data_IF_570690487264
#
_entry.id   IF_570690487264
#
_cell.length_a   1.000
_cell.length_b   1.000
_cell.length_c   1.000
_cell.angle_alpha   90.00
_cell.angle_beta   90.00
_cell.angle_gamma   90.00
#
_symmetry.space_group_name_H-M   'P 1'
#
loop_
_entity.id
_entity.type
_entity.pdbx_description
1 polymer ?
#
# COMPACT_ATOMS: atom_id res chain seq x y z
N UNK A 1 7.27 9.71 -10.09
CA UNK A 1 7.65 8.26 -9.68
C UNK A 1 6.23 8.04 -8.89
N UNK A 2 5.09 7.74 -10.07
CA UNK A 2 3.73 7.32 -9.53
C UNK A 2 3.26 6.26 -8.83
N UNK A 3 4.66 5.31 -8.38
CA UNK A 3 4.22 4.36 -7.65
C UNK A 3 4.29 3.98 -6.20
N UNK A 4 4.36 5.18 -4.87
CA UNK A 4 4.11 5.27 -3.80
C UNK A 4 2.76 5.24 -3.56
N UNK A 5 2.45 4.61 -2.44
CA UNK A 5 1.18 4.48 -1.37
C UNK A 5 0.89 5.51 -1.19
N UNK A 6 -0.16 5.94 -1.30
CA UNK A 6 -1.32 6.96 -0.83
C UNK A 6 -0.94 7.22 0.34
N UNK A 7 -1.10 8.51 0.89
CA UNK A 7 -0.64 9.08 2.41
C UNK A 7 -2.04 8.10 3.35
N UNK A 8 -2.89 8.17 3.05
CA UNK A 8 -4.43 7.29 3.94
C UNK A 8 -3.49 5.72 3.79
N UNK A 9 -2.95 5.28 2.78
CA UNK A 9 -2.70 3.85 2.71
C UNK A 9 -1.35 3.85 3.92
N UNK A 10 -0.46 5.33 3.32
CA UNK A 10 0.75 4.62 4.54
C UNK A 10 0.38 5.12 5.98
N UNK A 11 -0.90 5.56 6.45
CA UNK A 11 -1.26 5.64 7.60
C UNK A 11 -1.48 4.47 8.04
N UNK A 12 -2.87 3.34 7.38
CA UNK A 12 -3.17 2.54 7.69
C UNK A 12 -2.04 1.09 8.17
N UNK A 13 -0.74 1.38 6.89
CA UNK A 13 0.43 0.56 7.00
C UNK A 13 0.98 0.79 8.64
N UNK A 14 1.21 1.99 9.17
CA UNK A 14 1.93 2.37 10.26
C UNK A 14 1.07 1.72 11.58
N UNK A 15 -0.30 1.89 11.35
CA UNK A 15 -1.22 1.22 12.25
C UNK A 15 -1.12 -0.32 12.20
N UNK A 16 -0.92 -1.12 11.01
CA UNK A 16 -0.68 -2.26 10.96
C UNK A 16 0.54 -2.77 10.85
N UNK A 17 1.81 -1.74 11.63
CA UNK A 17 2.80 -1.97 12.40
C UNK A 17 4.45 -1.72 11.33
N UNK A 18 3.68 -1.76 9.93
CA UNK A 18 4.60 -1.25 9.07
C UNK A 18 6.44 -1.13 9.24
N UNK A 19 7.48 -1.50 9.25
CA UNK A 19 8.84 -1.04 10.24
C UNK A 19 9.76 -1.27 8.95
N UNK A 20 9.65 -1.24 7.84
CA UNK A 20 10.52 -1.64 6.53
C UNK A 20 10.94 0.06 6.22
N UNK A 21 12.49 0.15 6.14
CA UNK A 21 13.19 1.63 5.40
C UNK A 21 12.47 1.75 4.29
N UNK A 22 12.33 3.01 4.16
CA UNK A 22 11.92 3.78 2.95
C UNK A 22 12.82 5.09 2.48
N UNK A 23 12.71 5.12 1.72
CA UNK A 23 13.59 6.91 1.22
C UNK A 23 12.20 7.88 1.25
N UNK A 24 11.20 7.37 1.15
CA UNK A 24 10.14 8.68 1.41
C UNK A 24 9.17 8.84 2.40
N UNK A 25 8.69 9.85 3.14
CA UNK A 25 7.90 9.59 4.12
C UNK A 25 6.93 10.98 4.16
N UNK A 26 5.94 11.06 4.37
CA UNK A 26 4.98 11.55 4.58
C UNK A 26 4.67 12.53 5.90
N UNK A 27 5.03 14.10 5.96
CA UNK A 27 4.76 14.91 6.91
C UNK A 27 4.13 16.23 6.44
N UNK A 28 3.20 16.50 7.52
CA UNK A 28 2.29 17.84 7.88
C UNK A 28 3.56 18.70 8.21
N UNK A 29 4.45 18.66 8.37
CA UNK A 29 5.55 20.09 8.83
C UNK A 29 5.39 21.27 7.91
N UNK A 30 5.08 22.52 8.15
CA UNK A 30 5.01 23.13 7.33
C UNK A 30 3.75 23.18 6.25
N UNK A 31 2.85 22.29 6.61
CA UNK A 31 1.52 21.89 5.27
C UNK A 31 0.91 22.66 5.61
N UNK A 32 -0.14 23.40 4.85
CA UNK A 32 -1.47 23.61 4.77
C UNK A 32 -1.92 22.53 5.36
N UNK A 33 -2.97 23.10 6.49
CA UNK A 33 -4.05 22.18 7.06
C UNK A 33 -4.46 21.00 6.38
N UNK A 34 -5.36 21.18 4.57
CA UNK A 34 -5.50 20.09 4.26
C UNK A 34 -4.26 19.56 3.17
N UNK A 35 -3.42 19.69 3.66
CA UNK A 35 -1.95 19.52 2.56
C UNK A 35 -0.93 18.15 3.24
N UNK A 36 -0.49 16.92 2.41
CA UNK A 36 0.57 16.54 2.97
C UNK A 36 1.68 16.19 2.70
N UNK A 37 3.11 16.99 2.83
CA UNK A 37 4.15 16.86 2.20
C UNK A 37 4.71 15.48 2.18
N UNK A 38 5.28 15.31 0.94
CA UNK A 38 6.08 13.86 0.49
C UNK A 38 7.83 14.22 0.62
N UNK A 39 8.66 13.56 1.23
CA UNK A 39 9.68 14.61 1.43
C UNK A 39 10.45 13.17 1.33
N UNK A 40 12.05 13.37 0.69
CA UNK A 40 12.94 12.45 0.60
C UNK A 40 13.78 12.67 1.76
N UNK A 41 14.12 11.49 2.24
CA UNK A 41 15.04 11.09 3.08
C UNK A 41 16.01 10.07 3.08
N UNK A 42 16.90 9.64 4.04
CA UNK A 42 17.78 8.91 4.33
C UNK A 42 16.83 7.35 4.59
N UNK A 43 17.45 6.46 4.17
CA UNK A 43 16.93 4.52 3.75
C UNK A 43 16.16 4.43 5.45
N UNK A 44 15.46 4.48 6.08
CA UNK A 44 14.72 4.63 7.29
C UNK A 44 13.33 4.05 7.88
N UNK A 45 13.11 3.68 8.82
CA UNK A 45 11.82 3.42 9.07
C UNK A 45 11.70 5.10 9.83
N UNK A 46 10.52 5.84 9.14
CA UNK A 46 9.99 6.52 9.55
C UNK A 46 9.44 6.98 10.38
N UNK A 47 8.31 5.56 10.70
CA UNK A 47 7.32 5.45 11.76
C UNK A 47 7.73 5.30 13.06
N UNK A 48 8.93 5.44 13.71
CA UNK A 48 9.41 5.37 15.14
C UNK A 48 9.69 6.65 15.81
N UNK A 49 9.75 8.04 14.85
CA UNK A 49 10.16 9.35 15.31
C UNK A 49 9.04 9.98 16.26
N UNK A 50 9.15 9.22 17.46
CA UNK A 50 8.72 10.13 18.47
C UNK A 50 8.93 11.30 19.39
N UNK A 51 8.40 12.18 18.91
CA UNK A 51 8.91 13.57 19.22
C UNK A 51 8.89 14.76 18.78
N UNK A 52 8.95 14.38 17.22
CA UNK A 52 8.93 15.30 15.82
C UNK A 52 7.76 15.44 14.74
N UNK A 53 6.79 16.35 14.27
CA UNK A 53 6.12 16.43 13.54
C UNK A 53 5.74 14.80 13.26
N UNK A 54 4.85 14.53 13.14
CA UNK A 54 4.48 13.24 12.89
C UNK A 54 5.01 12.37 11.36
N UNK A 55 6.04 12.20 11.23
CA UNK A 55 6.06 11.46 9.89
C UNK A 55 5.86 9.51 9.55
N UNK A 56 5.88 9.43 8.34
CA UNK A 56 5.08 8.00 7.98
C UNK A 56 5.62 7.63 6.98
N UNK A 57 6.01 6.64 7.35
CA UNK A 57 7.03 6.14 6.13
C UNK A 57 6.03 5.66 4.46
N UNK A 58 6.59 6.13 3.38
CA UNK A 58 6.28 6.12 2.73
C UNK A 58 6.16 4.82 1.19
N UNK A 59 6.05 3.82 1.24
CA UNK A 59 6.47 2.72 0.47
C UNK A 59 6.16 3.07 -0.74
N UNK A 60 7.12 2.28 -1.58
CA UNK A 60 5.88 1.98 -3.02
C UNK A 60 5.03 1.22 -2.68
N UNK A 61 4.26 0.83 -3.67
CA UNK A 61 3.28 -0.11 -3.80
C UNK A 61 3.69 -1.43 -3.77
N UNK A 62 4.83 -1.87 -4.55
CA UNK A 62 5.77 -2.53 -4.32
C UNK A 62 6.33 -3.39 -2.85
N UNK A 63 6.76 -2.35 -2.36
CA UNK A 63 7.30 -2.58 -1.07
C UNK A 63 6.55 -2.63 0.19
N UNK A 64 5.08 -2.20 -0.02
CA UNK A 64 4.01 -2.60 0.96
C UNK A 64 3.33 -4.17 0.37
N UNK A 65 3.24 -4.48 -0.44
CA UNK A 65 2.47 -5.46 -1.23
C UNK A 65 3.60 -6.62 -0.69
N UNK A 66 4.58 -6.41 -0.69
CA UNK A 66 5.65 -7.26 -0.23
C UNK A 66 5.58 -8.07 1.42
N UNK A 67 5.58 -6.27 1.90
CA UNK A 67 5.15 -6.57 3.24
C UNK A 67 4.11 -7.34 3.76
N UNK A 68 2.84 -6.74 3.39
CA UNK A 68 1.84 -7.70 3.70
C UNK A 68 1.71 -9.21 3.14
N UNK A 69 2.40 -9.53 2.41
CA UNK A 69 2.44 -10.74 1.92
C UNK A 69 3.28 -11.34 3.25
N UNK A 70 4.70 -11.23 3.50
CA UNK A 70 5.85 -11.55 4.43
C UNK A 70 5.43 -11.75 6.06
N UNK A 71 4.37 -10.48 5.84
CA UNK A 71 3.93 -10.19 7.61
C UNK A 71 2.61 -10.20 7.85
N UNK A 72 1.59 -10.41 6.92
CA UNK A 72 0.52 -10.12 7.02
C UNK A 72 -0.27 -11.32 6.23
N UNK A 73 0.48 -12.04 5.75
CA UNK A 73 0.15 -13.57 4.92
C UNK A 73 -1.23 -12.77 4.02
N UNK A 74 -1.11 -11.71 3.19
CA UNK A 74 -1.84 -11.28 2.37
C UNK A 74 -1.04 -10.76 0.99
N UNK A 75 -1.63 -11.49 -0.16
CA UNK A 75 -1.09 -11.52 -1.35
C UNK A 75 -1.95 -11.13 -2.54
N UNK A 76 -1.43 -9.61 -3.12
CA UNK A 76 -2.36 -9.47 -4.65
C UNK A 76 -1.19 -10.58 -5.29
N UNK A 77 -2.53 -11.14 -6.54
CA UNK A 77 -2.33 -11.33 -7.67
C UNK A 77 -3.02 -10.66 -8.53
N UNK A 78 -2.35 -10.06 -9.97
CA UNK A 78 -2.29 -9.59 -10.74
C UNK A 78 -2.81 -11.10 -11.92
N UNK A 79 -3.70 -10.78 -12.77
CA UNK A 79 -3.78 -11.42 -14.00
C UNK A 79 -4.51 -10.41 -15.25
N UNK A 80 -4.64 -11.28 -16.25
CA UNK A 80 -5.10 -11.04 -17.32
C UNK A 80 -5.98 -11.06 -18.18
N UNK A 81 -7.23 -10.49 -18.58
CA UNK A 81 -8.41 -11.35 -19.08
C UNK A 81 -7.85 -11.26 -20.33
N UNK A 82 -7.51 -12.11 -21.17
CA UNK A 82 -7.58 -12.54 -22.41
C UNK A 82 -9.01 -11.90 -23.34
N UNK A 83 -10.38 -11.92 -22.98
CA UNK A 83 -11.66 -11.95 -23.69
C UNK A 83 -11.88 -10.38 -23.97
N UNK A 84 -11.26 -9.65 -22.30
CA UNK A 84 -12.01 -8.46 -21.94
C UNK A 84 -10.39 -7.36 -22.57
N UNK A 85 -9.49 -8.07 -22.32
CA UNK A 85 -8.32 -7.19 -22.89
C UNK A 85 -7.42 -6.40 -21.99
N UNK A 86 -7.88 -6.47 -20.86
CA UNK A 86 -7.44 -5.80 -19.78
C UNK A 86 -6.65 -6.83 -18.54
N UNK A 87 -6.48 -5.76 -17.49
CA UNK A 87 -5.88 -6.72 -16.14
C UNK A 87 -6.88 -6.55 -15.32
N UNK A 88 -6.55 -7.63 -13.79
CA UNK A 88 -7.57 -7.52 -12.94
C UNK A 88 -6.95 -7.87 -11.75
N UNK A 89 -7.62 -8.08 -10.36
CA UNK A 89 -6.43 -8.68 -9.71
C UNK A 89 -7.45 -9.45 -8.86
N UNK A 90 -6.93 -10.44 -7.92
CA UNK A 90 -7.16 -11.25 -6.78
C UNK A 90 -6.67 -11.03 -5.62
N UNK A 91 -7.15 -11.46 -4.57
CA UNK A 91 -6.09 -10.87 -3.30
C UNK A 91 -6.39 -12.61 -2.43
N UNK A 92 -5.28 -13.23 -2.15
CA UNK A 92 -5.47 -14.14 -1.19
C UNK A 92 -5.05 -14.23 0.49
N UNK A 93 -5.74 -14.33 1.06
CA UNK A 93 -5.04 -14.78 2.39
C UNK A 93 -4.43 -16.12 2.65
N UNK A 94 -3.18 -15.99 2.52
CA UNK A 94 -2.09 -17.26 2.57
C UNK A 94 -2.21 -17.80 3.85
N UNK A 95 -3.26 -17.40 4.97
CA UNK A 95 -3.20 -17.85 6.41
C UNK A 95 -4.68 -18.91 6.17
N UNK A 96 -5.35 -18.70 5.69
CA UNK A 96 -6.90 -19.11 5.80
C UNK A 96 -6.93 -19.99 4.20
N UNK A 97 -6.60 -19.31 3.19
CA UNK A 97 -6.44 -20.21 1.69
C UNK A 97 -7.46 -19.47 1.18
N UNK A 98 -8.51 -18.60 1.71
CA UNK A 98 -9.46 -17.52 0.89
C UNK A 98 -9.28 -16.55 0.27
N UNK A 99 -9.82 -16.65 -0.89
CA UNK A 99 -9.53 -15.56 -1.78
C UNK A 99 -10.73 -14.55 -2.31
N UNK A 100 -10.27 -13.08 -2.76
CA UNK A 100 -11.23 -12.55 -3.08
C UNK A 100 -11.17 -12.12 -4.00
N UNK A 101 -11.99 -12.41 -5.21
CA UNK A 101 -11.44 -11.74 -6.73
C UNK A 101 -11.89 -10.47 -6.90
N UNK A 102 -11.12 -9.33 -6.77
CA UNK A 102 -11.90 -8.41 -6.60
C UNK A 102 -12.95 -7.44 -7.21
N UNK A 103 -13.94 -8.14 -7.80
CA UNK A 103 -15.23 -7.91 -8.16
C UNK A 103 -15.12 -7.74 -9.83
N UNK A 104 -15.88 -7.28 -10.73
CA UNK A 104 -15.92 -6.91 -12.11
C UNK A 104 -15.01 -6.06 -12.07
N UNK A 105 -13.45 -5.43 -11.37
CA UNK A 105 -12.50 -4.72 -11.74
C UNK A 105 -12.11 -4.85 -12.86
N UNK A 106 -12.02 -4.30 -13.73
CA UNK A 106 -10.85 -4.47 -14.96
C UNK A 106 -10.40 -3.06 -15.17
N UNK A 107 -8.62 -3.20 -15.48
CA UNK A 107 -7.70 -1.88 -15.74
C UNK A 107 -6.93 -2.14 -17.08
N UNK A 108 -6.75 -1.06 -17.07
CA UNK A 108 -6.08 -1.30 -18.64
C UNK A 108 -4.37 -0.92 -18.49
N UNK A 109 -3.95 -0.92 -17.46
CA UNK A 109 -2.75 -1.48 -16.73
C UNK A 109 -1.77 -2.35 -15.59
N UNK A 110 -0.93 -3.40 -15.59
CA UNK A 110 -0.83 -4.46 -14.38
C UNK A 110 -0.75 -3.03 -13.52
N UNK A 111 -0.47 -2.14 -13.58
CA UNK A 111 0.17 -1.05 -12.13
C UNK A 111 -1.12 -0.45 -11.78
N UNK A 112 -2.00 -0.36 -12.34
CA UNK A 112 -3.25 0.17 -11.78
C UNK A 112 -4.15 -0.97 -10.64
N UNK A 113 -4.08 -2.25 -11.80
CA UNK A 113 -4.38 -3.38 -11.20
C UNK A 113 -3.73 -3.53 -10.00
N UNK A 114 -2.43 -3.90 -10.05
CA UNK A 114 -1.59 -4.08 -8.65
C UNK A 114 -1.96 -3.14 -7.55
N UNK A 115 -1.89 -1.82 -7.88
CA UNK A 115 -1.93 -0.75 -6.69
C UNK A 115 -3.72 -1.00 -6.04
N UNK A 116 -4.33 -0.96 -7.12
CA UNK A 116 -5.85 -1.64 -6.50
C UNK A 116 -6.20 -2.73 -5.37
N UNK A 117 -5.46 -3.94 -5.90
CA UNK A 117 -5.24 -5.32 -5.02
C UNK A 117 -4.46 -5.20 -4.20
N UNK A 118 -3.90 -4.04 -3.81
CA UNK A 118 -2.83 -3.66 -2.33
C UNK A 118 -4.14 -3.11 -1.97
N UNK A 119 -4.35 -1.50 -2.55
CA UNK A 119 -5.61 -0.95 -1.67
C UNK A 119 -6.87 -1.74 -1.22
N UNK A 120 -6.82 -2.49 -1.77
CA UNK A 120 -8.07 -3.53 -1.19
C UNK A 120 -7.75 -4.54 -0.45
N UNK A 121 -6.39 -5.19 0.14
CA UNK A 121 -5.67 -5.74 1.22
C UNK A 121 -5.82 -4.77 2.28
N UNK A 122 -5.67 -3.62 2.05
CA UNK A 122 -5.74 -2.33 3.17
C UNK A 122 -7.17 -2.01 3.79
N UNK A 123 -7.94 -1.67 3.03
CA UNK A 123 -9.11 -1.63 3.47
C UNK A 123 -9.75 -2.89 4.19
N UNK A 124 -9.90 -4.38 3.81
CA UNK A 124 -9.75 -5.29 4.48
C UNK A 124 -9.42 -5.29 5.79
N UNK A 125 -8.06 -4.80 5.78
CA UNK A 125 -7.21 -5.21 6.95
C UNK A 125 -7.95 -4.06 7.84
N UNK A 126 -8.05 -2.87 7.89
CA UNK A 126 -9.24 -1.84 8.70
C UNK A 126 -10.59 -1.97 8.78
N UNK A 127 -11.20 -2.79 8.46
CA UNK A 127 -12.79 -3.40 8.58
C UNK A 127 -13.03 -4.80 9.76
N UNK A 128 -11.85 -5.15 10.41
CA UNK A 128 -11.77 -5.74 11.37
C UNK A 128 -11.24 -5.36 12.91
#
# INVERSE_FOLDING_TARGET
>A
MEDTVLYGHALVLKELGFDRPTEFYFTKEDAPKSMVWRKRAEVLNHNGDAGLPPKVSAPTFYEAAKWLREVKNWSVRVNYSRENREWFYDILNMETGDYDDGGDCYFQSYEDAFSAGVSAILSKLTTN
#
